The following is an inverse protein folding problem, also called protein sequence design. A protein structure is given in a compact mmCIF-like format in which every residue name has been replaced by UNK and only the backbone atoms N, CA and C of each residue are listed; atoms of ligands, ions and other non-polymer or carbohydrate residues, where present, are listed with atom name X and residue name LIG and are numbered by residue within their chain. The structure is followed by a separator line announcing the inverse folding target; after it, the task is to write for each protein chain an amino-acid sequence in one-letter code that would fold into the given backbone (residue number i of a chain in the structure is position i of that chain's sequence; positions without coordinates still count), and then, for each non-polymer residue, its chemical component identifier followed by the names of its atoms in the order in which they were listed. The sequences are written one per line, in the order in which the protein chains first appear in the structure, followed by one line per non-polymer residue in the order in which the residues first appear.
data_IF_888436299421
#
_entry.id   IF_888436299421
#
_cell.length_a   1.000
_cell.length_b   1.000
_cell.length_c   1.000
_cell.angle_alpha   90.00
_cell.angle_beta   90.00
_cell.angle_gamma   90.00
#
_symmetry.space_group_name_H-M   'P 1'
#
loop_
_entity.id
_entity.type
_entity.pdbx_description
1 polymer ?
#
# COMPACT_ATOMS: atom_id res chain seq x y z
N UNK A 1 -22.37 44.96 103.61
CA UNK A 1 -21.81 44.47 103.05
C UNK A 1 -21.28 44.73 101.81
N UNK A 2 -19.77 45.23 101.85
CA UNK A 2 -18.69 45.73 101.20
C UNK A 2 -18.17 44.87 100.46
N UNK A 3 -17.91 44.93 98.93
CA UNK A 3 -17.47 43.77 98.42
C UNK A 3 -15.85 44.43 98.55
N UNK A 4 -14.81 43.17 98.50
CA UNK A 4 -13.71 43.28 98.52
C UNK A 4 -13.11 44.00 97.38
N UNK A 5 -12.21 44.40 97.20
CA UNK A 5 -11.82 45.85 96.00
C UNK A 5 -10.66 45.38 95.94
N UNK A 6 -10.82 44.38 94.35
CA UNK A 6 -9.71 43.46 93.60
C UNK A 6 -9.11 44.20 92.88
N UNK A 7 -8.07 44.91 93.70
CA UNK A 7 -7.42 46.09 92.69
C UNK A 7 -5.71 44.67 92.49
N UNK A 8 -5.64 44.47 91.35
CA UNK A 8 -4.37 44.23 90.73
C UNK A 8 -3.21 44.83 91.03
N UNK A 9 -2.42 44.92 91.56
CA UNK A 9 -1.46 46.17 91.74
C UNK A 9 -0.28 45.85 90.50
N UNK A 10 0.17 46.38 90.11
CA UNK A 10 0.94 46.81 88.35
C UNK A 10 1.79 46.04 88.36
N UNK A 11 2.61 45.81 89.55
CA UNK A 11 3.92 44.38 89.75
C UNK A 11 3.35 43.30 89.21
N UNK A 12 1.80 42.80 89.46
CA UNK A 12 0.79 42.14 89.07
C UNK A 12 0.51 41.58 87.89
N UNK A 13 -0.03 42.53 87.07
CA UNK A 13 0.11 42.79 85.94
C UNK A 13 1.02 42.87 84.74
N UNK A 14 2.16 43.24 85.53
CA UNK A 14 3.47 43.12 84.65
C UNK A 14 3.92 41.51 84.41
N UNK A 15 3.52 40.62 85.80
CA UNK A 15 3.86 39.39 86.06
C UNK A 15 2.99 38.18 85.08
N UNK A 16 1.68 38.73 84.84
CA UNK A 16 1.00 38.28 84.25
C UNK A 16 1.06 37.63 82.37
N UNK A 17 1.62 39.60 82.48
CA UNK A 17 1.69 39.71 80.46
C UNK A 17 3.06 38.85 80.54
N UNK A 18 3.98 38.75 80.78
CA UNK A 18 5.59 38.24 81.18
C UNK A 18 5.01 36.54 80.88
N UNK A 19 4.28 36.49 81.84
CA UNK A 19 3.69 34.58 81.73
C UNK A 19 3.17 34.09 80.57
N UNK A 20 2.20 35.20 80.02
CA UNK A 20 1.52 34.71 78.72
C UNK A 20 2.53 35.21 77.63
N UNK A 21 3.05 35.93 77.62
CA UNK A 21 4.18 35.83 76.58
C UNK A 21 5.35 34.71 76.62
N UNK A 22 5.30 34.04 77.50
CA UNK A 22 6.40 32.99 77.74
C UNK A 22 5.27 31.74 77.27
N UNK A 23 4.59 31.36 77.64
CA UNK A 23 3.20 30.56 77.37
C UNK A 23 2.98 30.89 75.84
N UNK A 24 2.66 31.62 75.16
CA UNK A 24 2.46 31.96 73.99
C UNK A 24 3.88 31.30 72.90
N UNK A 25 5.24 32.20 73.56
CA UNK A 25 6.68 31.67 72.56
C UNK A 25 6.60 30.08 72.55
N UNK A 26 5.94 29.22 74.14
CA UNK A 26 5.91 27.79 73.98
C UNK A 26 5.04 27.34 73.39
N UNK A 27 4.09 27.62 73.14
CA UNK A 27 3.20 26.93 72.18
C UNK A 27 3.63 27.39 70.71
N UNK A 28 3.76 28.50 70.39
CA UNK A 28 4.07 28.61 68.69
C UNK A 28 5.61 27.62 68.58
N UNK A 29 6.24 27.26 69.64
CA UNK A 29 7.86 26.39 68.89
C UNK A 29 7.44 25.13 69.63
N UNK A 30 6.20 24.51 70.39
CA UNK A 30 5.55 22.94 70.33
C UNK A 30 4.78 23.12 69.01
N UNK A 31 4.31 24.02 68.05
CA UNK A 31 3.60 24.37 66.88
C UNK A 31 4.88 23.71 65.73
N UNK A 32 5.32 24.86 65.50
CA UNK A 32 6.51 24.58 64.61
C UNK A 32 7.18 23.36 64.79
N UNK A 33 7.70 22.30 66.02
CA UNK A 33 8.08 21.68 66.19
C UNK A 33 7.51 20.74 65.55
N UNK A 34 6.08 20.24 66.45
CA UNK A 34 4.80 19.86 65.53
C UNK A 34 5.11 19.71 63.71
N UNK A 35 5.07 21.05 63.56
CA UNK A 35 5.07 20.93 62.00
C UNK A 35 6.32 20.04 61.27
N UNK A 36 7.41 20.74 62.03
CA UNK A 36 8.55 19.89 61.70
C UNK A 36 8.38 18.69 61.59
N UNK A 37 8.24 17.95 62.66
CA UNK A 37 8.51 16.76 62.96
C UNK A 37 7.41 16.02 61.49
N UNK A 38 6.06 16.23 61.54
CA UNK A 38 5.04 16.11 60.45
C UNK A 38 5.84 16.35 59.28
N UNK A 39 6.38 17.40 58.82
CA UNK A 39 7.24 17.42 57.20
C UNK A 39 7.83 16.50 57.44
N UNK A 40 9.09 16.11 58.17
CA UNK A 40 10.12 14.93 58.39
C UNK A 40 9.65 13.28 58.22
N UNK A 41 8.36 13.22 58.80
CA UNK A 41 7.88 12.13 58.93
C UNK A 41 7.35 11.74 57.51
N UNK A 42 6.61 12.65 56.66
CA UNK A 42 6.05 12.93 55.40
C UNK A 42 6.93 12.86 54.41
N UNK A 43 8.08 13.41 54.77
CA UNK A 43 9.08 13.56 53.89
C UNK A 43 8.97 12.77 52.85
N UNK A 44 9.29 11.45 52.94
CA UNK A 44 9.44 10.58 51.74
C UNK A 44 8.25 10.15 50.93
N UNK A 45 6.85 10.55 51.87
CA UNK A 45 5.90 10.65 50.97
C UNK A 45 5.54 11.75 49.77
N UNK A 46 5.76 12.52 50.64
CA UNK A 46 5.66 13.93 49.61
C UNK A 46 6.96 14.11 48.65
N UNK A 47 8.11 13.47 49.04
CA UNK A 47 9.16 13.27 48.03
C UNK A 47 8.33 12.46 46.60
N UNK A 48 8.17 11.23 47.38
CA UNK A 48 7.80 10.19 46.37
C UNK A 48 6.18 10.43 45.49
N UNK A 49 5.65 11.64 46.30
CA UNK A 49 4.64 12.18 45.40
C UNK A 49 5.29 13.32 44.35
N UNK A 50 6.41 14.42 44.38
CA UNK A 50 6.45 15.31 43.53
C UNK A 50 7.59 14.24 42.56
N UNK A 51 8.17 13.22 42.76
CA UNK A 51 9.48 12.39 41.73
C UNK A 51 8.14 11.85 40.83
N UNK A 52 6.74 11.50 41.30
CA UNK A 52 5.53 10.62 40.35
C UNK A 52 5.00 11.74 39.42
N UNK A 53 4.91 13.33 39.90
CA UNK A 53 4.42 14.12 39.52
C UNK A 53 5.39 15.05 38.19
N UNK A 54 6.14 14.92 38.84
CA UNK A 54 7.39 15.05 37.84
C UNK A 54 7.72 14.12 36.97
N UNK A 55 7.63 13.00 37.30
CA UNK A 55 7.69 11.96 36.02
C UNK A 55 6.63 11.57 35.30
N UNK A 56 5.43 12.25 35.90
CA UNK A 56 4.37 11.97 34.96
C UNK A 56 4.06 13.32 34.09
N UNK A 57 4.51 14.86 34.10
CA UNK A 57 5.19 15.98 33.52
C UNK A 57 6.12 15.33 32.55
N UNK A 58 6.83 14.63 32.52
CA UNK A 58 8.18 14.18 31.53
C UNK A 58 7.73 13.87 30.83
N UNK A 59 6.95 12.56 31.00
CA UNK A 59 6.23 11.68 29.98
C UNK A 59 5.49 12.40 28.95
N UNK A 60 4.72 13.11 29.43
CA UNK A 60 3.86 14.17 28.34
C UNK A 60 4.63 14.43 27.28
N UNK A 61 5.28 14.88 27.77
CA UNK A 61 5.62 15.65 25.82
C UNK A 61 6.26 14.39 24.85
N UNK A 62 6.97 13.14 25.67
CA UNK A 62 7.06 12.52 24.92
C UNK A 62 5.95 11.45 24.26
N UNK A 63 4.85 11.52 24.84
CA UNK A 63 3.42 10.41 24.22
C UNK A 63 2.44 12.07 23.49
N UNK A 64 2.78 13.02 23.33
CA UNK A 64 2.16 13.95 22.27
C UNK A 64 3.44 14.37 21.27
N UNK A 65 4.70 13.83 21.02
CA UNK A 65 5.37 13.73 19.73
C UNK A 65 5.37 12.37 19.68
N UNK A 66 5.00 11.45 19.76
CA UNK A 66 4.36 9.88 19.31
C UNK A 66 3.05 9.79 18.69
N UNK A 67 2.05 11.00 18.73
CA UNK A 67 1.00 11.46 18.74
C UNK A 67 1.31 11.84 17.48
N UNK A 68 1.94 13.30 17.14
CA UNK A 68 2.30 14.13 16.30
C UNK A 68 2.96 12.98 14.88
N UNK A 69 4.08 12.24 15.62
CA UNK A 69 4.92 11.54 14.39
C UNK A 69 3.50 10.24 13.77
N UNK A 70 2.96 9.92 14.55
CA UNK A 70 1.83 8.81 14.25
C UNK A 70 1.03 9.67 13.15
N UNK A 71 0.74 10.72 12.89
CA UNK A 71 -0.33 11.03 12.30
C UNK A 71 0.37 11.83 11.05
N UNK A 72 1.76 12.45 11.23
CA UNK A 72 2.79 12.63 10.20
C UNK A 72 2.76 11.31 9.19
N UNK A 73 2.85 10.18 9.61
CA UNK A 73 3.58 8.76 8.95
C UNK A 73 2.55 8.58 8.44
N UNK A 74 1.31 8.97 8.70
CA UNK A 74 -0.50 8.40 8.62
C UNK A 74 -0.43 9.19 6.97
N UNK A 75 -0.11 10.42 7.08
CA UNK A 75 -0.44 11.19 5.99
C UNK A 75 0.37 10.61 4.94
N UNK A 76 1.97 10.75 5.28
CA UNK A 76 2.76 10.19 4.05
C UNK A 76 2.51 8.51 3.69
N UNK A 77 1.84 7.68 4.69
CA UNK A 77 1.67 6.43 4.24
C UNK A 77 0.37 6.54 3.08
N UNK A 78 -0.92 7.25 3.39
CA UNK A 78 -1.68 7.59 2.23
C UNK A 78 -1.63 8.55 1.29
N UNK A 79 -0.91 9.28 1.23
CA UNK A 79 -0.37 9.89 -0.10
C UNK A 79 0.62 9.08 -0.86
N UNK A 80 1.47 8.15 -0.21
CA UNK A 80 2.12 7.01 -1.33
C UNK A 80 0.72 5.46 -1.91
N UNK A 81 0.16 5.63 -0.87
CA UNK A 81 -1.04 4.28 -1.10
C UNK A 81 -1.58 5.03 -2.23
N UNK A 82 -2.09 6.33 -2.16
CA UNK A 82 -2.71 6.81 -3.19
C UNK A 82 -2.06 7.15 -4.62
N UNK A 83 -0.96 7.11 -4.72
CA UNK A 83 -0.34 7.37 -5.80
C UNK A 83 0.14 6.01 -6.35
N UNK A 84 0.10 5.23 -5.38
CA UNK A 84 0.37 3.42 -6.20
C UNK A 84 -0.85 3.12 -6.80
N UNK A 85 -2.55 3.45 -5.99
CA UNK A 85 -3.53 3.21 -6.84
C UNK A 85 -3.84 3.65 -7.92
N UNK A 86 -3.54 5.36 -8.18
CA UNK A 86 -3.45 5.93 -9.25
C UNK A 86 -2.88 5.13 -10.55
N UNK A 87 -1.24 4.46 -10.15
CA UNK A 87 -0.38 3.98 -11.33
C UNK A 87 -0.71 2.91 -11.43
N UNK A 88 -1.22 1.70 -10.71
CA UNK A 88 -2.06 0.64 -11.01
C UNK A 88 -3.02 0.69 -12.24
N UNK A 89 -4.17 1.30 -11.69
CA UNK A 89 -5.22 1.77 -12.23
C UNK A 89 -4.26 2.56 -14.05
N UNK A 90 -3.93 3.31 -14.08
CA UNK A 90 -3.15 3.75 -15.06
C UNK A 90 -2.16 2.49 -16.04
N UNK A 91 -1.52 1.51 -15.08
CA UNK A 91 -1.31 0.46 -15.87
C UNK A 91 -2.19 -0.96 -16.59
N UNK A 92 -3.61 -0.75 -15.71
CA UNK A 92 -4.48 -1.55 -15.68
C UNK A 92 -5.18 -0.94 -17.70
N UNK A 93 -5.56 0.29 -17.38
CA UNK A 93 -5.87 1.08 -18.54
C UNK A 93 -4.63 0.95 -19.45
N UNK A 94 -3.81 0.84 -19.39
CA UNK A 94 -2.43 0.89 -20.56
C UNK A 94 -2.49 -0.80 -20.94
N UNK A 95 -2.70 -1.63 -20.26
CA UNK A 95 -2.38 -3.30 -20.70
C UNK A 95 -3.72 -3.34 -21.59
N UNK A 96 -5.12 -2.99 -21.21
CA UNK A 96 -6.33 -2.99 -22.15
C UNK A 96 -6.20 -2.26 -23.29
N UNK A 97 -5.48 -1.04 -23.52
CA UNK A 97 -5.13 -0.20 -24.69
C UNK A 97 -4.00 -0.91 -25.59
N UNK A 98 -2.62 -1.34 -24.96
CA UNK A 98 -1.85 -2.10 -25.48
C UNK A 98 -1.86 -3.62 -26.15
N UNK A 99 -2.60 -4.47 -25.14
CA UNK A 99 -3.07 -5.75 -25.52
C UNK A 99 -4.37 -6.10 -25.80
N UNK A 100 -5.25 -5.53 -25.18
CA UNK A 100 -6.81 -5.87 -25.10
C UNK A 100 -7.27 -5.80 -26.37
N UNK A 101 -7.07 -4.06 -26.36
CA UNK A 101 -7.65 -3.91 -28.52
C UNK A 101 -7.31 -5.17 -29.54
N UNK A 102 -5.82 -4.93 -29.42
CA UNK A 102 -5.46 -5.91 -30.02
C UNK A 102 -5.78 -7.42 -30.59
N UNK A 103 -6.18 -8.21 -28.84
CA UNK A 103 -6.64 -9.02 -28.89
C UNK A 103 -7.99 -9.21 -29.27
N UNK A 104 -8.74 -8.37 -29.58
CA UNK A 104 -10.45 -8.08 -29.31
C UNK A 104 -10.55 -8.00 -30.76
N UNK A 105 -9.49 -7.14 -31.77
CA UNK A 105 -9.51 -6.74 -33.32
C UNK A 105 -9.44 -8.04 -33.87
N UNK A 106 -8.45 -9.25 -33.15
CA UNK A 106 -8.47 -10.14 -33.85
C UNK A 106 -9.64 -11.47 -33.54
N UNK A 107 -9.96 -11.20 -32.47
CA UNK A 107 -11.21 -11.75 -32.14
C UNK A 107 -12.58 -11.67 -32.90
N UNK A 108 -12.49 -10.39 -33.87
CA UNK A 108 -13.55 -10.17 -34.13
C UNK A 108 -13.63 -10.41 -35.47
N UNK A 109 -12.43 -10.45 -36.57
CA UNK A 109 -11.75 -11.18 -37.49
C UNK A 109 -12.06 -12.48 -37.77
N UNK A 110 -12.01 -13.25 -36.77
CA UNK A 110 -12.19 -14.52 -36.00
C UNK A 110 -13.70 -14.65 -35.47
N UNK A 111 -14.57 -14.59 -36.05
CA UNK A 111 -15.90 -15.01 -34.79
C UNK A 111 -16.32 -16.39 -35.29
N UNK A 112 -16.59 -16.41 -33.79
CA UNK A 112 -16.48 -18.09 -33.18
C UNK A 112 -17.99 -18.94 -33.69
N UNK A 113 -18.60 -18.04 -34.41
CA UNK A 113 -20.25 -18.50 -34.44
C UNK A 113 -20.66 -18.87 -36.06
N UNK A 114 -19.88 -19.28 -37.20
CA UNK A 114 -20.40 -19.53 -37.91
C UNK A 114 -19.75 -21.44 -38.04
N UNK A 115 -20.45 -22.25 -38.60
CA UNK A 115 -20.29 -23.23 -39.12
C UNK A 115 -19.59 -23.34 -40.66
N UNK A 116 -19.44 -22.56 -41.25
CA UNK A 116 -18.32 -22.14 -42.19
C UNK A 116 -16.87 -22.51 -41.75
N UNK A 117 -16.38 -23.90 -42.56
CA UNK A 117 -15.34 -24.22 -42.10
C UNK A 117 -13.87 -23.53 -42.93
N UNK A 118 -14.69 -22.32 -43.78
CA UNK A 118 -14.24 -21.49 -44.71
C UNK A 118 -13.82 -19.55 -43.75
N UNK A 119 -13.67 -19.74 -42.57
CA UNK A 119 -13.66 -18.40 -42.02
C UNK A 119 -11.96 -18.74 -41.47
N UNK A 120 -10.88 -18.58 -42.53
CA UNK A 120 -9.46 -19.16 -42.01
C UNK A 120 -8.81 -17.28 -42.55
N UNK A 121 -7.97 -16.95 -41.59
CA UNK A 121 -6.90 -16.02 -41.74
C UNK A 121 -6.43 -15.98 -42.49
N UNK A 122 -6.51 -15.52 -43.96
CA UNK A 122 -5.39 -15.05 -44.92
C UNK A 122 -3.93 -14.58 -44.62
N UNK A 123 -3.26 -14.91 -45.35
CA UNK A 123 -1.79 -14.58 -45.09
C UNK A 123 -1.09 -13.46 -44.87
N UNK A 124 -2.21 -12.86 -45.79
CA UNK A 124 -1.82 -11.34 -45.13
C UNK A 124 -2.46 -10.62 -44.30
N UNK A 125 -3.82 -11.15 -43.66
CA UNK A 125 -4.05 -10.76 -42.42
C UNK A 125 -3.39 -11.40 -41.11
N UNK A 126 -2.53 -13.10 -41.55
CA UNK A 126 -1.93 -13.31 -40.12
C UNK A 126 -0.73 -12.44 -40.18
N UNK A 127 0.04 -12.02 -41.32
CA UNK A 127 1.37 -10.83 -41.02
C UNK A 127 0.55 -9.60 -40.41
N UNK A 128 -0.43 -9.21 -40.92
CA UNK A 128 -0.73 -8.01 -40.23
C UNK A 128 -0.68 -8.28 -38.66
N UNK A 129 -1.86 -9.07 -38.09
CA UNK A 129 -1.90 -9.51 -36.79
C UNK A 129 -0.86 -9.59 -36.02
N UNK A 130 0.10 -10.55 -36.28
CA UNK A 130 1.48 -10.65 -36.23
C UNK A 130 2.21 -9.74 -35.97
N UNK A 131 2.34 -8.28 -36.58
CA UNK A 131 3.27 -7.26 -36.57
C UNK A 131 2.19 -6.60 -35.12
N UNK A 132 1.32 -6.87 -35.35
CA UNK A 132 0.07 -5.75 -34.20
C UNK A 132 0.34 -5.91 -32.73
N UNK A 133 0.33 -7.88 -32.63
CA UNK A 133 0.64 -8.31 -31.33
C UNK A 133 2.29 -8.21 -31.11
N UNK A 134 3.28 -8.38 -31.60
CA UNK A 134 4.98 -8.08 -31.87
C UNK A 134 4.96 -6.99 -30.90
N UNK A 135 4.25 -5.46 -31.53
CA UNK A 135 4.13 -4.44 -31.22
C UNK A 135 3.77 -4.54 -29.59
N UNK A 136 2.60 -5.16 -28.86
CA UNK A 136 2.33 -5.52 -28.20
C UNK A 136 2.86 -6.32 -27.00
N UNK A 137 3.55 -7.03 -27.68
CA UNK A 137 4.97 -7.90 -27.02
C UNK A 137 6.42 -7.22 -26.18
N UNK A 138 6.86 -6.33 -27.10
CA UNK A 138 7.87 -5.12 -27.40
C UNK A 138 7.13 -4.46 -26.47
N UNK A 139 5.81 -3.79 -26.32
CA UNK A 139 5.79 -2.93 -25.36
C UNK A 139 5.42 -3.51 -23.78
N UNK A 140 4.93 -4.94 -23.64
CA UNK A 140 5.08 -5.46 -22.67
C UNK A 140 6.35 -5.98 -21.67
N UNK A 141 7.48 -5.89 -22.64
CA UNK A 141 8.85 -5.75 -22.24
C UNK A 141 9.79 -4.72 -22.15
N UNK A 142 9.37 -3.72 -22.84
CA UNK A 142 10.29 -2.47 -23.22
C UNK A 142 9.43 -1.16 -21.87
N UNK A 143 8.30 -1.23 -22.22
CA UNK A 143 7.77 0.09 -21.52
C UNK A 143 6.46 -0.11 -20.31
N UNK A 144 6.58 -1.45 -20.06
CA UNK A 144 5.49 -1.87 -18.93
C UNK A 144 6.77 -1.40 -17.80
N UNK A 145 6.08 -0.45 -16.85
CA UNK A 145 6.24 -0.72 -15.45
C UNK A 145 5.18 -1.21 -14.51
N UNK A 146 5.38 -2.42 -14.30
CA UNK A 146 4.50 -2.48 -12.78
C UNK A 146 5.53 -2.67 -11.48
N UNK A 147 5.79 -1.63 -10.68
CA UNK A 147 6.80 -1.86 -10.05
C UNK A 147 6.49 -2.72 -8.83
N UNK A 148 7.61 -3.85 -8.71
CA UNK A 148 7.76 -4.46 -7.58
C UNK A 148 6.51 -5.53 -6.97
N UNK A 149 5.92 -5.56 -7.67
CA UNK A 149 4.89 -7.40 -7.67
C UNK A 149 5.01 -8.28 -8.14
N UNK A 150 5.74 -9.45 -7.32
CA UNK A 150 5.84 -10.63 -8.08
C UNK A 150 4.76 -11.46 -8.45
N UNK A 151 3.86 -11.44 -8.03
CA UNK A 151 2.55 -12.22 -8.90
C UNK A 151 2.02 -11.54 -10.11
N UNK A 152 1.86 -10.07 -10.23
CA UNK A 152 1.80 -9.70 -11.18
C UNK A 152 2.84 -9.78 -12.15
N UNK A 153 4.00 -9.78 -11.89
CA UNK A 153 4.96 -9.83 -13.32
C UNK A 153 5.22 -11.55 -13.51
N UNK A 154 4.57 -12.52 -12.47
CA UNK A 154 4.47 -13.64 -12.80
C UNK A 154 3.46 -13.68 -13.81
N UNK A 155 2.32 -13.45 -13.64
CA UNK A 155 1.16 -13.64 -14.70
C UNK A 155 1.71 -12.95 -16.25
N UNK A 156 2.49 -11.75 -15.58
CA UNK A 156 2.80 -10.74 -16.75
C UNK A 156 4.06 -11.49 -18.11
N UNK A 157 4.48 -12.63 -17.48
CA UNK A 157 5.64 -13.82 -18.10
C UNK A 157 5.06 -14.61 -19.08
N UNK A 158 3.68 -15.03 -17.82
CA UNK A 158 2.78 -15.78 -18.77
C UNK A 158 2.35 -15.52 -20.23
N UNK A 159 1.69 -14.44 -19.74
CA UNK A 159 0.92 -13.13 -20.95
C UNK A 159 1.58 -13.37 -22.07
N UNK A 160 3.36 -12.81 -22.03
CA UNK A 160 4.19 -12.43 -23.05
C UNK A 160 4.58 -13.69 -23.79
N UNK A 161 4.68 -15.06 -22.85
CA UNK A 161 4.58 -16.10 -23.31
C UNK A 161 3.64 -16.76 -24.02
N UNK A 162 2.51 -16.57 -24.13
CA UNK A 162 1.18 -16.70 -25.00
C UNK A 162 0.95 -15.81 -25.95
N UNK A 163 1.34 -14.53 -25.96
CA UNK A 163 1.08 -13.81 -26.90
C UNK A 163 2.41 -14.20 -28.30
N UNK A 164 3.43 -14.73 -27.64
CA UNK A 164 4.72 -15.12 -28.45
C UNK A 164 4.25 -16.33 -29.49
N UNK A 165 3.35 -17.24 -28.36
CA UNK A 165 3.09 -18.68 -28.99
C UNK A 165 1.91 -18.31 -30.12
N UNK A 166 1.22 -16.93 -29.74
CA UNK A 166 0.17 -16.42 -31.30
C UNK A 166 0.99 -16.21 -32.15
N UNK A 167 1.79 -15.31 -31.57
CA UNK A 167 3.48 -14.55 -32.72
C UNK A 167 3.24 -15.39 -34.14
N UNK A 168 3.91 -16.99 -33.44
CA UNK A 168 4.45 -17.95 -33.89
C UNK A 168 3.49 -18.69 -34.84
N UNK A 169 2.39 -18.73 -34.66
CA UNK A 169 1.44 -19.89 -35.01
C UNK A 169 0.72 -18.41 -36.10
N UNK A 170 1.21 -17.40 -36.17
CA UNK A 170 0.56 -16.45 -37.31
C UNK A 170 1.87 -16.31 -38.22
N UNK A 171 3.07 -16.80 -37.70
CA UNK A 171 4.30 -16.52 -38.42
C UNK A 171 4.28 -17.89 -39.41
N UNK A 172 3.79 -18.82 -38.79
CA UNK A 172 3.41 -20.20 -39.46
C UNK A 172 2.69 -20.07 -41.05
N UNK A 173 1.28 -19.47 -40.65
CA UNK A 173 0.17 -19.10 -41.77
C UNK A 173 0.95 -18.80 -42.57
N UNK A 174 1.79 -17.31 -42.73
CA UNK A 174 2.16 -16.53 -44.07
C UNK A 174 3.89 -16.91 -44.31
N UNK A 175 4.77 -17.77 -43.65
CA UNK A 175 5.55 -18.07 -44.39
C UNK A 175 5.97 -18.99 -45.30
N UNK A 176 5.17 -19.41 -45.63
CA UNK A 176 5.44 -20.08 -47.54
C UNK A 176 5.09 -19.17 -48.71
N UNK A 177 4.06 -18.21 -47.76
CA UNK A 177 3.42 -16.78 -49.00
C UNK A 177 4.46 -15.84 -48.88
N UNK A 178 5.65 -15.72 -48.13
CA UNK A 178 6.79 -14.91 -47.99
C UNK A 178 7.67 -14.74 -48.20
N UNK A 179 7.82 -16.19 -48.16
CA UNK A 179 9.45 -16.70 -48.80
C UNK A 179 9.37 -17.41 -49.84
N UNK A 180 10.51 -17.19 -50.85
CA UNK A 180 10.60 -18.46 -51.71
C UNK A 180 10.82 -20.07 -51.43
N UNK A 181 11.03 -20.93 -52.43
CA UNK A 181 11.69 -22.52 -51.77
C UNK A 181 12.74 -22.47 -52.01
N UNK A 182 13.08 -21.41 -52.98
CA UNK A 182 14.24 -21.53 -54.02
C UNK A 182 14.48 -20.08 -54.03
N UNK A 183 15.60 -19.62 -53.32
CA UNK A 183 16.11 -18.16 -53.11
C UNK A 183 17.55 -17.69 -53.60
N UNK A 184 18.26 -16.80 -53.74
CA UNK A 184 19.67 -16.47 -54.22
C UNK A 184 20.30 -17.15 -53.51
N UNK A 185 20.24 -16.84 -51.86
CA UNK A 185 21.14 -17.47 -50.81
C UNK A 185 20.21 -18.62 -50.11
N UNK A 186 19.25 -19.02 -50.62
CA UNK A 186 18.78 -20.86 -50.01
C UNK A 186 18.04 -21.25 -50.47
N UNK A 187 18.52 -22.59 -50.41
CA UNK A 187 17.29 -23.72 -50.98
C UNK A 187 17.14 -24.86 -50.44
N UNK A 188 15.48 -24.32 -49.75
CA UNK A 188 14.66 -25.77 -48.84
C UNK A 188 14.28 -26.83 -49.54
N UNK A 189 14.59 -28.13 -49.32
CA UNK A 189 13.87 -29.23 -49.82
C UNK A 189 12.50 -29.31 -49.81
N UNK A 190 12.33 -30.39 -51.13
CA UNK A 190 10.58 -30.18 -51.38
C UNK A 190 10.02 -30.63 -50.36
N UNK A 191 10.66 -32.04 -49.34
CA UNK A 191 9.78 -32.58 -48.44
C UNK A 191 10.00 -31.81 -47.13
N UNK A 192 11.04 -30.49 -47.02
CA UNK A 192 10.87 -29.81 -45.74
C UNK A 192 9.79 -28.52 -45.95
N UNK A 193 9.44 -28.14 -47.77
CA UNK A 193 8.71 -27.23 -47.73
C UNK A 193 6.93 -27.51 -47.82
N UNK A 194 7.34 -28.81 -48.24
CA UNK A 194 5.47 -29.34 -48.31
C UNK A 194 5.25 -29.85 -46.54
N UNK A 195 6.42 -29.92 -45.68
CA UNK A 195 6.16 -29.44 -44.38
C UNK A 195 5.50 -28.43 -43.51
N UNK A 196 6.54 -27.25 -44.22
CA UNK A 196 6.13 -25.94 -44.36
C UNK A 196 4.54 -25.55 -44.39
N UNK A 197 3.72 -26.00 -45.59
CA UNK A 197 2.85 -25.49 -46.03
C UNK A 197 2.03 -26.36 -45.17
N UNK A 198 1.80 -27.63 -44.80
CA UNK A 198 1.33 -28.43 -44.02
C UNK A 198 0.83 -27.55 -42.82
N UNK A 199 2.43 -27.04 -42.17
CA UNK A 199 2.16 -26.47 -40.97
C UNK A 199 1.66 -25.14 -40.62
N UNK A 200 1.62 -24.51 -42.05
CA UNK A 200 0.81 -23.30 -42.25
C UNK A 200 -1.12 -23.58 -41.83
N UNK A 201 -1.44 -24.12 -42.78
CA UNK A 201 -2.57 -25.07 -42.37
C UNK A 201 -2.81 -25.34 -41.34
N UNK A 202 -1.88 -26.31 -40.37
CA UNK A 202 -2.39 -26.90 -39.37
C UNK A 202 -2.37 -25.39 -38.23
N UNK A 203 -1.42 -24.57 -38.41
CA UNK A 203 -1.44 -23.07 -37.60
C UNK A 203 -3.02 -22.19 -37.67
N UNK A 204 -3.51 -22.55 -38.66
CA UNK A 204 -4.41 -21.86 -39.21
C UNK A 204 -5.89 -22.61 -38.32
N UNK A 205 -6.06 -23.45 -38.15
CA UNK A 205 -6.81 -23.98 -36.70
C UNK A 205 -6.35 -24.25 -35.38
N UNK A 206 -4.97 -23.87 -34.95
CA UNK A 206 -4.29 -23.07 -34.03
C UNK A 206 -3.92 -22.05 -33.25
N UNK A 207 -4.82 -21.35 -34.11
CA UNK A 207 -4.83 -19.52 -33.70
C UNK A 207 -6.18 -19.30 -32.68
N UNK A 208 -7.07 -19.90 -33.15
CA UNK A 208 -8.28 -19.75 -31.77
C UNK A 208 -7.50 -20.12 -30.63
N UNK A 209 -7.51 -21.29 -30.14
CA UNK A 209 -6.96 -21.74 -28.61
C UNK A 209 -5.60 -20.82 -28.49
N UNK A 210 -5.08 -20.58 -29.26
CA UNK A 210 -3.77 -19.58 -28.91
C UNK A 210 -4.38 -18.01 -28.60
N UNK A 211 -4.96 -17.33 -29.03
CA UNK A 211 -5.75 -16.86 -28.87
C UNK A 211 -6.90 -16.39 -27.10
N UNK A 212 -7.83 -17.50 -27.39
CA UNK A 212 -7.83 -18.01 -25.90
C UNK A 212 -7.01 -18.04 -24.98
N UNK A 213 -6.47 -18.58 -24.96
CA UNK A 213 -5.18 -18.75 -23.85
C UNK A 213 -4.38 -17.25 -23.53
N UNK A 214 -4.09 -16.49 -24.65
CA UNK A 214 -4.06 -15.10 -24.93
C UNK A 214 -4.32 -14.12 -24.05
N UNK A 215 -6.29 -14.25 -24.20
CA UNK A 215 -6.77 -13.83 -23.20
C UNK A 215 -7.20 -14.14 -22.32
N UNK A 216 -6.92 -14.96 -21.97
CA UNK A 216 -7.18 -15.62 -20.38
C UNK A 216 -5.86 -15.10 -19.49
N UNK A 217 -4.62 -15.38 -20.34
CA UNK A 217 -3.40 -14.67 -19.53
C UNK A 217 -3.90 -13.08 -19.43
N UNK A 218 -4.16 -12.70 -20.28
CA UNK A 218 -4.28 -11.06 -19.60
C UNK A 218 -5.59 -10.64 -19.11
N UNK A 219 -6.93 -11.62 -19.14
CA UNK A 219 -8.02 -11.55 -17.76
C UNK A 219 -6.62 -11.77 -16.37
N UNK A 220 -6.04 -13.09 -16.28
CA UNK A 220 -4.99 -13.00 -14.83
C UNK A 220 -4.18 -11.85 -14.77
N UNK A 221 -3.12 -11.41 -15.53
CA UNK A 221 -2.63 -10.03 -15.17
C UNK A 221 -3.74 -9.05 -14.48
N UNK A 222 -4.73 -8.52 -15.24
CA UNK A 222 -5.43 -7.33 -14.67
C UNK A 222 -6.52 -8.02 -13.54
N UNK A 223 -6.59 -9.68 -13.29
CA UNK A 223 -7.17 -9.78 -11.92
C UNK A 223 -6.16 -9.42 -10.96
N UNK A 224 -5.10 -9.83 -10.71
CA UNK A 224 -3.45 -9.71 -9.82
C UNK A 224 -3.23 -8.55 -9.49
N UNK A 225 -3.91 -7.12 -10.84
CA UNK A 225 -3.23 -6.26 -10.28
C UNK A 225 -5.13 -5.82 -9.51
N UNK A 226 -6.11 -5.95 -9.99
CA UNK A 226 -7.16 -5.65 -9.28
C UNK A 226 -7.27 -5.93 -7.77
N UNK A 227 -6.22 -7.07 -7.22
CA UNK A 227 -6.31 -8.09 -5.88
C UNK A 227 -5.47 -7.09 -5.27
N UNK A 228 -4.72 -6.50 -5.84
CA UNK A 228 -3.77 -5.42 -5.37
C UNK A 228 -3.75 -3.84 -4.75
N UNK A 229 -5.06 -3.94 -5.79
CA UNK A 229 -5.73 -2.25 -5.79
C UNK A 229 -7.01 -2.32 -4.88
N UNK A 230 -7.57 -3.60 -4.58
CA UNK A 230 -8.65 -3.77 -3.44
C UNK A 230 -7.80 -3.60 -2.45
N UNK A 231 -6.67 -4.38 -1.92
CA UNK A 231 -6.02 -4.26 -1.05
C UNK A 231 -5.33 -2.73 -0.59
N UNK A 232 -4.90 -2.30 -1.64
CA UNK A 232 -4.36 -0.76 -0.88
C UNK A 232 -5.86 -0.32 -1.04
N UNK A 233 -6.95 -0.22 -1.68
CA UNK A 233 -8.10 0.60 -0.96
C UNK A 233 -9.02 0.00 0.22
N UNK A 234 -8.66 -1.15 0.93
CA UNK A 234 -8.67 -1.60 2.18
C UNK A 234 -8.01 -0.72 3.19
N UNK A 235 -6.49 -0.59 2.87
CA UNK A 235 -5.69 -0.01 3.67
C UNK A 235 -5.57 1.40 4.16
N UNK A 236 -6.32 1.98 2.91
CA UNK A 236 -6.26 3.58 2.87
C UNK A 236 -7.74 3.49 3.76
N UNK A 237 -8.64 2.71 3.96
CA UNK A 237 -9.67 2.78 4.65
C UNK A 237 -9.69 2.43 6.39
N UNK A 238 -8.18 1.54 6.44
CA UNK A 238 -8.16 1.57 7.76
C UNK A 238 -7.38 2.71 8.26
N UNK A 239 -5.96 3.85 7.13
CA UNK A 239 -5.80 5.26 7.66
C UNK A 239 -6.68 5.53 7.98
N UNK A 240 -7.86 6.02 6.97
CA UNK A 240 -8.94 6.97 7.32
C UNK A 240 -9.48 6.93 8.56
N UNK A 241 -9.92 5.70 8.99
CA UNK A 241 -10.09 5.41 10.36
C UNK A 241 -9.31 5.87 10.98
N UNK A 242 -8.58 5.35 11.23
CA UNK A 242 -7.19 5.74 12.09
C UNK A 242 -6.64 7.25 12.67
N UNK A 243 -6.58 7.67 11.39
CA UNK A 243 -6.71 9.09 11.24
C UNK A 243 -7.64 9.83 11.87
N UNK A 244 -9.20 9.80 11.42
CA UNK A 244 -10.35 10.28 12.44
C UNK A 244 -10.08 10.03 13.81
N UNK A 245 -9.97 8.63 13.98
CA UNK A 245 -10.21 8.77 15.51
C UNK A 245 -8.83 9.08 16.53
N UNK A 246 -7.53 9.39 15.95
CA UNK A 246 -6.75 10.24 16.39
C UNK A 246 -7.09 11.99 16.30
N UNK A 247 -8.08 12.24 15.72
CA UNK A 247 -8.65 13.41 15.98
C UNK A 247 -9.52 14.46 16.89
N UNK A 248 -9.83 13.49 17.20
CA UNK A 248 -11.19 13.25 18.50
C UNK A 248 -10.11 12.79 19.69
#
# INVERSE_FOLDING_TARGET
MAAPDNRITAGQAEMIAYSFLIVLIWLLRCALMGISQFIYDYQTLITGATALGAAYVAVRPVYAQLALMRTQSNAVMRDMLLQREAELRQAAAAINKHVGERLSDLGREYPWYEEDEDIRLTETQAHHYEQHISSAVTWLRLGYRWRDNPIVEGKRTVLTAKLDELIGKLGEIYFTAAHQQHDDDHSIDDAEWERLERRGEEAKTEIYPALAAAKAAMTDVLDAGGAELKAIDEQLRELDRALVRSRI
#
